data_IF_534595103911
#
_entry.id   IF_534595103911
#
_cell.length_a   1.000
_cell.length_b   1.000
_cell.length_c   1.000
_cell.angle_alpha   90.00
_cell.angle_beta   90.00
_cell.angle_gamma   90.00
#
_symmetry.space_group_name_H-M   'P 1'
#
loop_
_entity.id
_entity.type
_entity.pdbx_description
1 polymer ?
#
# COMPACT_ATOMS: atom_id res chain seq x y z
N UNK A 1 -48.99 -45.17 22.23
CA UNK A 1 -49.43 -43.92 22.60
C UNK A 1 -48.41 -43.02 22.23
N UNK A 2 -48.36 -42.40 21.52
CA UNK A 2 -47.36 -41.47 21.05
C UNK A 2 -47.36 -40.22 21.39
N UNK A 3 -45.68 -40.03 21.44
CA UNK A 3 -45.67 -37.92 22.15
C UNK A 3 -44.82 -37.75 21.33
N UNK A 4 -45.22 -36.84 20.31
CA UNK A 4 -43.92 -36.22 19.49
C UNK A 4 -43.33 -34.94 20.16
N UNK A 5 -41.93 -35.47 20.21
CA UNK A 5 -41.28 -33.72 20.52
C UNK A 5 -40.40 -33.43 19.23
N UNK A 6 -40.97 -31.94 18.89
CA UNK A 6 -41.00 -31.56 17.87
C UNK A 6 -39.80 -30.23 18.26
N UNK A 7 -38.55 -30.90 18.01
CA UNK A 7 -37.17 -29.97 18.13
C UNK A 7 -37.52 -28.62 17.22
N UNK A 8 -37.46 -27.36 17.82
CA UNK A 8 -37.26 -26.45 17.14
C UNK A 8 -36.10 -25.88 16.95
N UNK A 9 -35.83 -25.62 15.26
CA UNK A 9 -34.51 -24.83 15.10
C UNK A 9 -34.32 -23.54 15.12
N UNK A 10 -33.72 -22.91 16.44
CA UNK A 10 -33.22 -21.75 16.49
C UNK A 10 -32.70 -21.67 15.09
N UNK A 11 -32.80 -20.16 14.58
CA UNK A 11 -31.77 -19.90 14.05
C UNK A 11 -30.62 -19.24 14.28
N UNK A 12 -29.39 -19.59 13.78
CA UNK A 12 -28.34 -18.66 14.09
C UNK A 12 -28.48 -17.33 13.74
N UNK A 13 -28.67 -16.04 14.50
CA UNK A 13 -28.37 -14.76 13.92
C UNK A 13 -27.13 -14.73 13.82
N UNK A 14 -26.10 -14.66 12.76
CA UNK A 14 -24.90 -14.29 12.12
C UNK A 14 -25.34 -12.59 12.53
N UNK A 15 -24.32 -12.07 13.35
CA UNK A 15 -23.85 -10.75 14.33
C UNK A 15 -23.21 -10.55 12.81
N UNK A 16 -23.83 -9.72 11.60
CA UNK A 16 -23.20 -9.04 10.75
C UNK A 16 -22.80 -7.32 11.69
N UNK A 17 -21.57 -7.38 12.20
CA UNK A 17 -20.85 -6.79 12.86
C UNK A 17 -20.98 -5.06 11.20
N UNK A 18 -21.47 -4.27 11.61
CA UNK A 18 -21.54 -3.13 10.86
C UNK A 18 -20.31 -3.09 10.19
N UNK A 19 -20.07 -3.04 8.48
CA UNK A 19 -19.40 -3.12 7.91
C UNK A 19 -19.14 -1.80 7.58
N UNK A 20 -18.00 -0.89 8.68
CA UNK A 20 -18.23 0.73 8.49
C UNK A 20 -16.88 0.81 7.31
N UNK A 21 -18.28 1.17 5.62
CA UNK A 21 -17.57 1.18 4.40
C UNK A 21 -16.57 2.74 4.52
N UNK A 22 -15.33 2.72 3.95
CA UNK A 22 -15.07 3.68 3.87
C UNK A 22 -15.24 4.44 2.57
N UNK A 23 -15.66 5.98 2.82
CA UNK A 23 -16.21 6.29 1.59
C UNK A 23 -15.38 6.82 0.82
N UNK A 24 -13.97 7.38 0.73
CA UNK A 24 -13.58 8.10 -0.26
C UNK A 24 -14.35 9.34 -0.95
N UNK A 25 -14.69 10.01 -0.48
CA UNK A 25 -15.64 11.45 -0.86
C UNK A 25 -14.67 12.24 -1.65
N UNK A 26 -13.20 12.53 -1.20
CA UNK A 26 -12.38 13.38 -1.59
C UNK A 26 -12.09 13.30 -2.99
N UNK A 27 -12.54 11.88 -3.97
CA UNK A 27 -12.46 11.64 -4.79
C UNK A 27 -13.46 11.99 -5.81
N UNK A 28 -13.22 12.13 -7.02
CA UNK A 28 -14.42 12.12 -8.05
C UNK A 28 -15.01 10.79 -8.07
N UNK A 29 -16.21 10.85 -8.32
CA UNK A 29 -16.48 9.40 -8.45
C UNK A 29 -16.42 8.97 -9.66
N UNK A 30 -15.90 7.74 -10.08
CA UNK A 30 -16.28 6.81 -11.44
C UNK A 30 -14.21 7.02 -11.20
N UNK A 31 -13.86 6.61 -12.84
CA UNK A 31 -12.45 5.76 -13.18
C UNK A 31 -11.80 4.35 -12.07
N UNK A 32 -10.63 5.00 -12.10
CA UNK A 32 -9.84 3.28 -11.53
C UNK A 32 -9.27 3.70 -10.54
N UNK A 33 -9.53 2.17 -9.82
CA UNK A 33 -8.03 2.57 -8.56
C UNK A 33 -7.51 1.12 -8.71
N UNK A 34 -5.61 1.44 -8.13
CA UNK A 34 -5.00 -0.07 -8.23
C UNK A 34 -4.51 -0.20 -7.24
N UNK A 35 -4.12 -1.61 -7.11
CA UNK A 35 -3.38 -1.98 -5.82
C UNK A 35 -2.24 -2.90 -6.21
N UNK A 36 -0.89 -2.40 -6.12
CA UNK A 36 0.32 -2.92 -6.68
C UNK A 36 0.72 -3.64 -5.61
N UNK A 37 0.88 -5.57 -5.78
CA UNK A 37 1.56 -5.90 -4.40
C UNK A 37 -0.17 -6.46 -4.08
N UNK A 38 -1.31 -7.06 -4.63
CA UNK A 38 -2.28 -7.08 -4.38
C UNK A 38 -2.82 -8.37 -3.66
N UNK A 39 -1.69 -9.54 -4.06
CA UNK A 39 -1.56 -10.64 -3.19
C UNK A 39 -1.39 -10.79 -1.81
N UNK A 40 -0.29 -9.90 -1.27
CA UNK A 40 -0.14 -9.65 0.40
C UNK A 40 -1.38 -8.91 1.16
N UNK A 41 -0.88 -9.47 2.24
CA UNK A 41 -2.08 -9.06 3.35
C UNK A 41 -2.48 -7.78 3.15
N UNK A 42 -2.19 -6.97 3.66
CA UNK A 42 -2.32 -5.54 3.36
C UNK A 42 -3.16 -5.02 1.81
N UNK A 43 -2.39 -5.59 0.76
CA UNK A 43 -2.63 -5.48 -0.71
C UNK A 43 -4.28 -6.12 -0.91
N UNK A 44 -4.34 -6.64 -0.18
CA UNK A 44 -5.63 -7.91 -0.85
C UNK A 44 -6.81 -6.93 0.25
N UNK A 45 -6.39 -6.52 1.36
CA UNK A 45 -7.62 -5.66 2.53
C UNK A 45 -7.56 -4.44 1.43
N UNK A 46 -7.09 -3.98 1.08
CA UNK A 46 -7.08 -2.80 0.68
C UNK A 46 -7.79 -2.83 -0.71
N UNK A 47 -7.50 -4.04 -1.43
CA UNK A 47 -8.17 -4.20 -3.01
C UNK A 47 -9.93 -4.42 -2.46
N UNK A 48 -10.03 -4.89 -1.33
CA UNK A 48 -11.26 -5.63 -1.16
C UNK A 48 -12.03 -3.86 -0.44
N UNK A 49 -11.29 -3.45 0.25
CA UNK A 49 -12.22 -2.13 0.65
C UNK A 49 -12.23 -1.46 -0.76
N UNK A 50 -11.94 -0.81 -1.24
CA UNK A 50 -12.04 0.07 -2.30
C UNK A 50 -13.15 -0.98 -3.53
N UNK A 51 -13.24 -1.75 -3.94
CA UNK A 51 -14.22 -2.54 -4.83
C UNK A 51 -15.61 -2.13 -3.61
N UNK A 52 -15.81 -2.58 -2.29
CA UNK A 52 -16.66 -2.49 -1.19
C UNK A 52 -16.97 -0.57 -1.24
N UNK A 53 -16.08 0.30 -1.03
CA UNK A 53 -16.29 1.63 -1.45
C UNK A 53 -17.44 2.01 -2.17
N UNK A 54 -17.96 1.07 -3.45
CA UNK A 54 -18.36 1.40 -4.84
C UNK A 54 -17.71 3.34 -4.98
N UNK A 55 -16.62 3.56 -4.67
CA UNK A 55 -16.86 4.91 -5.01
C UNK A 55 -15.68 5.32 -7.13
N UNK A 56 -15.13 3.69 -7.43
CA UNK A 56 -14.46 3.39 -8.36
C UNK A 56 -15.43 2.65 -9.45
N UNK A 57 -14.79 3.17 -10.82
CA UNK A 57 -15.74 2.22 -11.70
C UNK A 57 -15.06 0.75 -11.76
N UNK A 58 -14.13 0.54 -11.73
CA UNK A 58 -12.99 -0.30 -11.19
C UNK A 58 -11.90 -0.56 -10.49
N UNK A 59 -11.62 -1.74 -9.67
CA UNK A 59 -10.36 -1.71 -8.96
C UNK A 59 -9.79 -2.69 -9.38
N UNK A 60 -7.92 -2.14 -9.63
CA UNK A 60 -7.62 -3.56 -10.34
C UNK A 60 -6.25 -4.07 -9.50
N UNK A 61 -5.64 -5.28 -9.46
CA UNK A 61 -4.66 -6.24 -8.39
C UNK A 61 -4.32 -6.26 -9.23
N UNK A 62 -2.79 -5.70 -9.17
CA UNK A 62 -1.53 -6.34 -9.62
C UNK A 62 -0.21 -7.02 -8.68
N UNK A 63 -0.05 -8.02 -9.41
CA UNK A 63 0.90 -9.03 -8.40
C UNK A 63 1.79 -10.01 -9.45
N UNK A 64 2.63 -10.39 -8.36
CA UNK A 64 3.73 -12.05 -9.24
C UNK A 64 2.55 -12.67 -9.95
N UNK A 65 1.57 -13.23 -9.65
CA UNK A 65 0.88 -14.37 -10.07
C UNK A 65 -0.91 -13.94 -10.05
N UNK A 66 -1.46 -14.57 -11.14
CA UNK A 66 -2.70 -14.04 -10.98
C UNK A 66 -3.56 -13.21 -12.62
N UNK A 67 -4.09 -12.43 -13.28
CA UNK A 67 -5.19 -12.03 -14.46
C UNK A 67 -3.93 -10.98 -15.13
N UNK A 68 -3.61 -10.22 -13.59
CA UNK A 68 -2.31 -9.13 -13.60
C UNK A 68 -1.33 -9.05 -13.31
N UNK A 69 -0.78 -9.68 -14.10
CA UNK A 69 0.89 -10.54 -13.45
C UNK A 69 1.86 -9.10 -14.00
N UNK A 70 2.74 -8.79 -12.60
CA UNK A 70 4.55 -8.27 -13.47
C UNK A 70 4.93 -8.58 -12.41
N UNK A 71 6.20 -8.68 -12.71
CA UNK A 71 7.52 -7.86 -12.46
C UNK A 71 8.10 -7.14 -11.64
N UNK A 72 7.61 -6.70 -10.49
CA UNK A 72 8.69 -5.15 -9.73
C UNK A 72 9.95 -5.08 -10.57
N UNK A 73 10.71 -5.88 -10.63
CA UNK A 73 12.36 -5.74 -10.87
C UNK A 73 12.24 -5.67 -12.23
N UNK A 74 11.53 -5.73 -13.48
CA UNK A 74 11.69 -5.96 -14.52
C UNK A 74 11.17 -4.34 -15.16
N UNK A 75 11.25 -3.68 -15.35
CA UNK A 75 10.72 -2.18 -16.14
C UNK A 75 9.92 -2.41 -17.14
N UNK A 76 10.41 -3.25 -17.99
CA UNK A 76 9.13 -3.68 -19.44
C UNK A 76 8.09 -4.27 -18.95
N UNK A 77 7.98 -5.04 -18.20
CA UNK A 77 7.18 -6.10 -16.96
C UNK A 77 6.07 -4.87 -16.42
N UNK A 78 7.17 -3.64 -15.83
CA UNK A 78 6.35 -2.39 -14.99
C UNK A 78 5.76 -1.49 -15.73
N UNK A 79 6.35 -1.17 -17.11
CA UNK A 79 5.45 -0.01 -18.39
C UNK A 79 4.39 -1.05 -18.76
N UNK A 80 4.49 -2.45 -19.20
CA UNK A 80 3.00 -3.14 -19.13
C UNK A 80 2.31 -2.92 -18.15
N UNK A 81 2.35 -2.92 -17.03
CA UNK A 81 1.44 -3.30 -16.03
C UNK A 81 0.82 -1.65 -16.43
N UNK A 82 1.51 -0.42 -15.81
CA UNK A 82 1.45 0.84 -15.86
C UNK A 82 0.09 1.42 -17.46
N UNK A 83 0.89 0.91 -18.64
CA UNK A 83 -0.49 0.65 -19.75
C UNK A 83 -1.51 0.34 -19.73
N UNK A 84 -1.19 -1.08 -19.19
CA UNK A 84 -2.23 -1.67 -19.12
C UNK A 84 -3.50 -1.34 -18.17
N UNK A 85 -3.41 -0.35 -17.07
CA UNK A 85 -4.14 0.24 -16.35
C UNK A 85 -4.66 1.77 -17.20
N UNK A 86 -3.97 2.23 -17.48
CA UNK A 86 -3.93 3.80 -18.58
C UNK A 86 -5.18 2.83 -19.19
N UNK A 87 -5.35 2.13 -20.15
CA UNK A 87 -6.11 1.85 -21.13
C UNK A 87 -7.66 1.50 -20.60
N UNK A 88 -7.40 1.13 -19.21
CA UNK A 88 -8.90 0.95 -18.59
C UNK A 88 -10.00 2.21 -18.56
N UNK A 89 -9.47 3.58 -18.44
CA UNK A 89 -9.54 4.39 -17.92
C UNK A 89 -9.25 5.34 -17.14
N UNK A 90 -9.18 6.57 -16.60
CA UNK A 90 -9.11 7.53 -15.42
C UNK A 90 -8.39 6.95 -14.47
N UNK A 91 -7.12 7.32 -14.60
CA UNK A 91 -6.60 6.83 -13.00
C UNK A 91 -6.70 7.47 -11.87
N UNK A 92 -7.80 7.31 -10.89
CA UNK A 92 -7.61 8.13 -9.82
C UNK A 92 -6.93 7.88 -8.51
N UNK A 93 -6.49 6.55 -8.23
CA UNK A 93 -5.84 5.66 -7.24
C UNK A 93 -5.39 4.74 -7.49
N UNK A 94 -4.11 5.35 -6.69
CA UNK A 94 -3.07 3.76 -6.97
C UNK A 94 -2.44 3.46 -6.18
N UNK A 95 -2.35 2.32 -5.07
CA UNK A 95 -1.42 1.76 -3.90
C UNK A 95 -0.71 0.99 -4.27
N UNK A 96 0.98 1.69 -4.02
CA UNK A 96 1.94 0.62 -3.98
C UNK A 96 2.12 -0.54 -2.81
N UNK A 97 1.49 -1.49 -2.84
CA UNK A 97 1.42 -2.27 -1.35
C UNK A 97 2.79 -3.45 -1.40
N UNK A 98 3.26 -2.86 -2.57
CA UNK A 98 4.77 -4.27 -2.32
C UNK A 98 5.89 -3.54 -1.36
N UNK A 99 6.79 -4.79 -1.02
CA UNK A 99 7.88 -4.85 -0.08
C UNK A 99 8.04 -5.94 0.47
N UNK A 100 9.50 -5.77 0.83
CA UNK A 100 10.42 -6.84 1.52
C UNK A 100 10.85 -6.67 2.78
N UNK A 101 10.77 -7.37 3.97
CA UNK A 101 11.66 -7.06 4.80
C UNK A 101 12.62 -8.79 4.92
N UNK A 102 12.39 -9.43 4.80
CA UNK A 102 13.39 -10.28 4.96
C UNK A 102 12.74 -11.81 3.37
N UNK A 103 13.73 -12.48 3.18
CA UNK A 103 13.47 -13.42 2.42
C UNK A 103 14.08 -14.88 2.95
N UNK A 104 13.07 -15.80 2.72
CA UNK A 104 13.44 -17.05 3.08
C UNK A 104 13.64 -17.42 4.94
N UNK A 105 14.72 -17.89 5.37
CA UNK A 105 15.37 -17.55 6.60
C UNK A 105 16.40 -16.78 6.58
N UNK A 106 16.65 -15.52 5.30
CA UNK A 106 17.52 -14.16 5.71
C UNK A 106 16.76 -13.64 6.95
N UNK A 107 16.70 -12.93 8.17
CA UNK A 107 16.28 -12.29 8.80
C UNK A 107 16.85 -10.92 8.67
N UNK A 108 16.58 -9.51 9.00
CA UNK A 108 17.32 -8.33 8.64
C UNK A 108 17.96 -7.94 9.33
N UNK A 109 18.88 -7.41 9.22
CA UNK A 109 20.85 -7.35 9.68
C UNK A 109 20.41 -6.50 11.25
N UNK A 110 21.04 -7.27 11.92
CA UNK A 110 20.93 -6.60 14.03
C UNK A 110 21.89 -5.94 13.57
N UNK A 111 23.25 -6.04 13.18
CA UNK A 111 24.55 -5.21 13.44
C UNK A 111 25.13 -4.58 12.12
N UNK A 112 26.04 -3.85 12.00
CA UNK A 112 26.59 -3.78 10.82
C UNK A 112 27.64 -4.46 10.19
N UNK A 113 28.15 -5.42 11.12
CA UNK A 113 28.95 -6.96 10.72
C UNK A 113 27.90 -7.75 9.86
N UNK A 114 26.62 -8.05 9.69
CA UNK A 114 25.64 -8.32 9.31
C UNK A 114 25.44 -8.29 7.74
N UNK A 115 26.04 -6.91 7.82
CA UNK A 115 25.38 -6.04 6.09
C UNK A 115 25.99 -7.04 5.12
N UNK A 116 25.43 -7.23 4.37
CA UNK A 116 25.70 -7.95 2.88
C UNK A 116 25.22 -6.94 1.72
N UNK A 117 26.17 -6.89 0.51
CA UNK A 117 26.13 -6.36 -0.83
C UNK A 117 24.57 -6.80 -1.53
N UNK A 118 24.91 -7.94 -1.44
CA UNK A 118 23.33 -8.76 -2.45
C UNK A 118 22.14 -8.73 -1.81
N UNK A 119 22.04 -8.74 -0.44
CA UNK A 119 21.14 -8.43 0.80
C UNK A 119 20.58 -6.78 0.20
N UNK A 120 21.21 -6.06 0.42
CA UNK A 120 21.20 -4.76 0.37
C UNK A 120 20.42 -4.28 -1.14
N UNK A 121 21.22 -4.60 -1.97
CA UNK A 121 20.83 -4.38 -3.50
C UNK A 121 18.80 -5.36 -3.29
N UNK A 122 19.09 -6.26 -2.80
CA UNK A 122 17.42 -7.15 -2.94
C UNK A 122 16.87 -5.80 -2.35
N UNK A 123 16.80 -5.66 -1.14
CA UNK A 123 16.08 -4.77 -0.99
C UNK A 123 15.61 -3.63 -1.41
N UNK A 124 16.79 -2.85 -1.53
CA UNK A 124 16.34 -1.41 -2.57
C UNK A 124 15.84 -1.70 -3.76
N UNK A 125 16.11 -3.02 -4.70
CA UNK A 125 15.36 -3.32 -5.71
C UNK A 125 13.75 -3.30 -5.72
N UNK A 126 13.67 -4.23 -4.61
CA UNK A 126 11.92 -4.45 -4.34
C UNK A 126 11.73 -3.32 -3.56
N UNK A 127 12.15 -2.33 -2.26
CA UNK A 127 11.63 -1.32 -1.93
C UNK A 127 11.72 -0.21 -2.59
N UNK A 128 12.92 0.44 -3.07
CA UNK A 128 13.04 1.76 -3.89
C UNK A 128 12.87 1.74 -4.85
N UNK A 129 13.61 0.80 -5.75
CA UNK A 129 13.93 0.72 -7.60
C UNK A 129 12.45 0.66 -8.04
N UNK A 130 11.85 -0.45 -7.46
CA UNK A 130 10.72 -0.95 -8.34
C UNK A 130 9.59 -0.39 -8.14
N UNK A 131 8.97 0.83 -6.99
CA UNK A 131 8.43 1.20 -6.72
C UNK A 131 8.74 2.83 -7.33
N UNK A 132 9.72 2.98 -7.56
CA UNK A 132 10.12 4.16 -8.50
C UNK A 132 9.71 4.18 -10.23
N UNK A 133 9.99 2.83 -10.79
CA UNK A 133 9.48 2.84 -11.97
C UNK A 133 8.18 2.55 -12.16
N UNK A 134 7.51 2.14 -11.14
CA UNK A 134 6.10 2.48 -10.87
C UNK A 134 5.52 3.65 -10.93
N UNK A 135 6.54 4.58 -9.97
CA UNK A 135 5.99 5.86 -10.08
C UNK A 135 6.52 6.75 -11.59
N UNK A 136 7.17 6.65 -12.33
CA UNK A 136 8.16 6.73 -13.49
C UNK A 136 7.33 6.51 -14.62
N UNK A 137 6.50 5.21 -14.49
CA UNK A 137 5.20 5.29 -15.75
C UNK A 137 3.88 5.26 -15.05
N UNK A 138 3.31 5.31 -13.95
CA UNK A 138 1.96 6.09 -13.82
C UNK A 138 2.06 7.10 -13.57
N UNK A 139 2.76 7.93 -12.95
CA UNK A 139 2.92 9.95 -12.94
C UNK A 139 1.95 10.67 -13.81
N UNK A 140 2.54 10.21 -15.19
CA UNK A 140 2.31 10.54 -16.83
C UNK A 140 1.39 10.63 -16.76
N UNK A 141 0.74 9.54 -16.08
CA UNK A 141 -0.95 9.07 -17.00
C UNK A 141 -1.72 9.19 -15.60
N UNK A 142 -1.75 9.94 -14.60
CA UNK A 142 -2.85 10.85 -13.76
C UNK A 142 -3.45 11.77 -14.90
N UNK A 143 -4.67 11.71 -14.21
CA UNK A 143 -5.16 12.95 -14.25
C UNK A 143 -4.74 14.26 -14.62
N UNK A 144 -5.15 15.30 -14.72
CA UNK A 144 -4.55 16.66 -14.65
C UNK A 144 -5.68 17.77 -13.83
N UNK A 145 -6.43 17.47 -13.89
CA UNK A 145 -7.75 17.67 -13.16
C UNK A 145 -8.61 17.15 -11.79
N UNK A 146 -8.94 17.24 -11.35
CA UNK A 146 -9.49 16.79 -10.06
C UNK A 146 -8.19 15.75 -9.08
N UNK A 147 -8.87 15.26 -7.89
CA UNK A 147 -7.92 13.98 -6.89
C UNK A 147 -7.76 13.61 -7.70
N UNK A 148 -6.30 13.00 -8.00
CA UNK A 148 -5.51 11.50 -8.00
C UNK A 148 -4.81 11.47 -6.77
N UNK A 149 -4.27 10.27 -7.06
CA UNK A 149 -3.27 9.83 -5.75
C UNK A 149 -2.18 8.60 -5.79
N UNK A 150 -1.39 8.43 -5.92
CA UNK A 150 -0.29 7.41 -6.15
C UNK A 150 0.02 7.54 -4.50
N UNK A 151 -0.07 6.25 -3.66
CA UNK A 151 0.30 6.09 -1.94
C UNK A 151 0.96 4.94 -1.96
N UNK A 152 2.38 5.43 -1.76
CA UNK A 152 3.10 4.15 -1.50
C UNK A 152 3.58 3.59 0.08
N UNK A 153 3.51 2.37 0.46
CA UNK A 153 2.69 1.90 1.43
C UNK A 153 5.26 1.38 1.91
N UNK A 154 5.57 2.99 2.71
CA UNK A 154 6.64 3.03 3.76
C UNK A 154 6.42 2.41 4.91
N UNK A 155 7.44 2.34 5.31
CA UNK A 155 7.67 1.87 7.32
C UNK A 155 8.54 3.19 7.81
N UNK A 156 7.76 3.22 8.79
CA UNK A 156 7.94 4.30 10.25
C UNK A 156 9.89 4.08 10.49
N UNK A 157 10.37 2.79 10.38
CA UNK A 157 11.49 2.58 10.23
C UNK A 157 12.33 2.98 9.16
N UNK A 158 11.89 3.71 8.18
CA UNK A 158 12.51 5.00 6.92
C UNK A 158 13.12 5.91 7.26
N UNK A 159 12.23 6.44 8.57
CA UNK A 159 12.82 7.71 9.19
C UNK A 159 13.72 7.39 9.22
N UNK A 160 15.09 8.56 8.80
CA UNK A 160 16.28 8.77 9.74
C UNK A 160 15.82 9.47 10.80
N UNK A 161 15.41 10.18 10.72
CA UNK A 161 14.80 11.62 12.17
C UNK A 161 14.49 10.49 13.77
N UNK A 162 13.61 9.53 13.05
CA UNK A 162 13.06 8.80 14.30
C UNK A 162 13.68 7.21 14.58
N UNK A 163 14.79 7.29 13.96
CA UNK A 163 15.74 6.26 14.27
C UNK A 163 16.16 6.16 15.55
N UNK A 164 16.31 5.54 16.28
CA UNK A 164 16.58 5.38 18.13
C UNK A 164 17.03 3.90 18.20
N UNK A 165 17.08 3.15 17.04
CA UNK A 165 17.01 1.79 17.52
C UNK A 165 18.12 1.13 16.81
N UNK A 166 18.49 1.90 15.54
CA UNK A 166 19.75 0.92 14.13
C UNK A 166 19.33 -0.28 14.06
N UNK A 167 19.59 -1.14 13.39
CA UNK A 167 19.83 -2.48 12.83
C UNK A 167 18.72 -2.42 11.56
N UNK A 168 18.43 -3.14 10.80
CA UNK A 168 17.99 -3.50 9.84
C UNK A 168 18.55 -2.75 8.94
N UNK A 169 19.73 -2.69 8.44
CA UNK A 169 19.92 -1.63 7.68
C UNK A 169 19.51 -1.88 5.98
N UNK A 170 19.33 -2.63 5.39
CA UNK A 170 18.57 -3.26 3.87
C UNK A 170 17.43 -2.85 3.97
N UNK A 171 16.86 -2.58 5.26
CA UNK A 171 15.21 -2.62 5.31
C UNK A 171 15.18 -0.89 5.97
N UNK A 172 15.22 -0.25 6.38
CA UNK A 172 15.46 1.30 6.88
C UNK A 172 16.28 1.95 6.13
N UNK A 173 17.28 1.77 4.97
CA UNK A 173 17.88 2.44 4.18
C UNK A 173 17.07 2.39 2.83
N UNK A 174 16.35 0.72 2.02
CA UNK A 174 15.82 1.22 1.48
C UNK A 174 14.41 2.18 1.66
N UNK A 175 13.83 1.95 2.71
CA UNK A 175 12.51 2.24 2.84
C UNK A 175 12.52 4.04 2.96
N UNK A 176 14.26 4.28 3.18
CA UNK A 176 14.38 6.08 3.32
C UNK A 176 14.29 6.52 1.67
N UNK A 177 15.13 5.06 0.82
CA UNK A 177 14.91 5.89 -0.55
C UNK A 177 13.74 5.96 -0.81
N UNK A 178 12.79 5.10 -0.63
CA UNK A 178 11.44 5.43 -1.24
C UNK A 178 10.67 6.58 -0.59
N UNK A 179 10.93 6.96 0.39
CA UNK A 179 10.74 8.20 1.18
C UNK A 179 11.05 9.43 0.48
N UNK A 180 12.45 9.30 0.32
CA UNK A 180 12.77 10.37 -0.94
C UNK A 180 12.24 10.27 -2.37
N UNK A 181 12.88 9.28 -3.40
CA UNK A 181 11.95 9.15 -4.60
C UNK A 181 10.60 9.81 -4.40
N UNK A 182 9.67 9.30 -4.03
CA UNK A 182 8.06 9.89 -3.56
C UNK A 182 7.95 11.64 -3.31
N UNK A 183 8.75 11.89 -2.57
CA UNK A 183 9.22 13.72 -2.34
C UNK A 183 9.06 13.99 -3.46
N UNK A 184 11.00 13.78 -4.36
CA UNK A 184 11.18 14.13 -5.22
C UNK A 184 9.85 13.71 -6.79
N UNK A 185 9.08 13.48 -6.69
CA UNK A 185 7.83 12.50 -7.58
C UNK A 185 7.04 13.91 -7.50
N UNK A 186 6.79 13.71 -6.22
CA UNK A 186 5.75 15.00 -5.79
C UNK A 186 5.65 16.53 -6.23
N UNK A 187 6.87 16.39 -6.09
CA UNK A 187 7.77 17.85 -6.34
C UNK A 187 7.24 18.30 -8.18
N UNK A 188 7.88 17.07 -8.98
CA UNK A 188 7.56 17.17 -10.32
C UNK A 188 6.23 16.83 -10.88
N UNK A 189 5.55 15.96 -9.35
CA UNK A 189 3.88 16.06 -10.42
C UNK A 189 2.91 17.25 -10.00
N UNK A 190 3.47 17.95 -9.01
CA UNK A 190 2.67 19.20 -8.67
C UNK A 190 2.60 20.63 -10.06
N UNK A 191 3.54 20.38 -10.80
CA UNK A 191 3.85 20.78 -11.54
C UNK A 191 3.33 20.63 -13.02
N UNK A 192 2.97 19.62 -13.20
CA UNK A 192 1.78 18.77 -14.29
C UNK A 192 0.66 18.64 -14.15
N UNK A 193 0.38 18.17 -12.71
CA UNK A 193 -1.04 18.19 -12.19
C UNK A 193 -1.08 18.57 -10.96
N UNK A 194 -1.56 19.80 -10.51
CA UNK A 194 -1.32 20.51 -9.26
C UNK A 194 -2.47 19.89 -8.01
N UNK A 195 -3.87 19.31 -8.70
CA UNK A 195 -4.78 18.30 -7.66
C UNK A 195 -4.24 17.35 -7.10
N UNK A 196 -3.06 16.42 -8.03
CA UNK A 196 -2.60 15.35 -7.39
C UNK A 196 -1.75 14.69 -6.62
N UNK A 197 -1.77 13.80 -5.74
CA UNK A 197 -1.29 13.92 -4.46
C UNK A 197 -0.15 12.52 -4.47
N UNK A 198 1.29 12.79 -4.15
CA UNK A 198 1.81 11.86 -3.97
C UNK A 198 2.64 11.62 -2.82
N UNK A 199 1.94 10.14 -1.87
CA UNK A 199 2.45 10.44 -0.64
C UNK A 199 3.03 9.00 -0.30
N UNK A 200 4.12 8.74 0.70
CA UNK A 200 4.06 7.60 1.57
C UNK A 200 3.54 7.42 2.91
N UNK A 201 3.17 6.06 3.17
CA UNK A 201 2.21 5.80 4.18
C UNK A 201 2.81 4.74 5.20
N UNK A 202 2.84 5.12 6.35
CA UNK A 202 3.45 3.97 7.33
C UNK A 202 1.83 3.22 7.50
N UNK A 203 2.09 2.12 7.43
CA UNK A 203 0.70 1.18 7.65
C UNK A 203 0.11 0.76 9.56
N UNK A 204 1.46 1.42 9.70
CA UNK A 204 1.14 0.74 11.30
C UNK A 204 2.43 -0.73 11.56
N UNK A 205 1.96 -1.34 12.56
CA UNK A 205 2.38 -3.07 12.50
C UNK A 205 1.28 -3.91 12.30
N UNK A 206 1.23 -4.59 11.32
CA UNK A 206 0.15 -5.34 10.66
C UNK A 206 0.49 -6.67 10.78
N UNK A 207 -0.14 -7.52 10.96
CA UNK A 207 -0.21 -9.07 11.12
C UNK A 207 -0.72 -9.65 9.85
N UNK A 208 0.63 -9.80 8.85
CA UNK A 208 0.91 -10.25 8.12
C UNK A 208 2.39 -11.58 7.59
N UNK A 209 2.27 -11.48 6.41
CA UNK A 209 3.34 -12.58 6.42
C UNK A 209 4.83 -12.24 6.42
N UNK A 210 4.83 -10.82 5.98
CA UNK A 210 6.03 -9.96 6.10
C UNK A 210 6.58 -9.22 7.13
N UNK A 211 5.87 -9.28 8.55
CA UNK A 211 5.36 -8.86 9.89
C UNK A 211 5.78 -10.51 10.96
N UNK A 212 4.97 -11.33 10.11
CA UNK A 212 5.18 -12.87 11.38
C UNK A 212 6.46 -13.36 12.15
N UNK A 213 7.89 -12.94 11.73
CA UNK A 213 8.96 -13.46 12.17
C UNK A 213 9.35 -12.32 13.64
N UNK A 214 8.62 -11.16 13.64
CA UNK A 214 8.73 -9.63 14.46
C UNK A 214 7.55 -9.36 15.46
N UNK A 215 6.16 -9.48 14.95
CA UNK A 215 5.45 -9.49 15.43
C UNK A 215 3.72 -10.11 15.65
N UNK A 216 5.10 -11.32 16.51
CA UNK A 216 3.81 -12.65 16.94
C UNK A 216 2.65 -12.12 17.48
N UNK A 217 2.20 -11.00 18.55
CA UNK A 217 1.14 -11.09 18.90
C UNK A 217 0.20 -9.54 18.87
N UNK A 218 0.94 -8.19 18.56
CA UNK A 218 1.09 -7.11 18.58
C UNK A 218 0.38 -6.53 16.99
N UNK A 219 0.66 -6.82 16.11
CA UNK A 219 -0.31 -6.22 14.93
C UNK A 219 -1.46 -6.37 14.52
N UNK A 220 -2.36 -5.27 13.92
CA UNK A 220 -3.79 -4.92 13.64
C UNK A 220 -4.13 -6.05 12.62
N UNK A 221 -4.92 -6.81 12.35
CA UNK A 221 -5.93 -6.64 11.12
C UNK A 221 -5.46 -6.61 9.35
N UNK A 222 -5.18 -6.93 8.86
CA UNK A 222 -5.07 -6.03 7.52
C UNK A 222 -6.19 -5.70 7.06
N UNK A 223 -7.33 -5.88 7.33
CA UNK A 223 -8.29 -5.47 7.10
C UNK A 223 -8.87 -4.04 7.67
N UNK A 224 -8.31 -3.71 9.22
CA UNK A 224 -8.13 -2.63 10.00
C UNK A 224 -6.95 -1.96 9.23
N UNK A 225 -6.06 -2.15 8.88
CA UNK A 225 -5.15 -1.49 8.78
C UNK A 225 -4.99 -0.72 7.56
N UNK A 226 -6.43 -1.50 6.26
CA UNK A 226 -6.81 -1.06 5.05
C UNK A 226 -7.40 -0.08 5.06
N UNK A 227 -8.50 -0.11 6.30
CA UNK A 227 -9.45 1.07 6.41
C UNK A 227 -8.85 2.19 6.73
N UNK A 228 -7.56 1.98 8.32
CA UNK A 228 -7.09 3.55 8.62
C UNK A 228 -6.21 3.77 6.94
N UNK A 229 -5.63 3.39 6.32
CA UNK A 229 -4.81 3.76 5.25
C UNK A 229 -5.95 4.60 4.55
N UNK A 230 -7.13 4.06 3.93
CA UNK A 230 -8.21 4.34 3.20
C UNK A 230 -8.02 5.77 3.69
N UNK A 231 -8.87 5.45 5.01
CA UNK A 231 -9.25 6.77 5.86
C UNK A 231 -8.22 8.15 5.81
N UNK A 232 -6.83 7.83 5.34
CA UNK A 232 -5.74 8.93 5.71
C UNK A 232 -5.72 9.36 4.52
N UNK A 233 -6.20 8.55 3.01
CA UNK A 233 -5.57 8.76 1.69
C UNK A 233 -6.88 9.73 1.47
N UNK A 234 -8.49 9.52 2.33
CA UNK A 234 -9.66 10.00 2.00
C UNK A 234 -9.34 11.77 2.73
N UNK A 235 -8.39 12.07 3.30
CA UNK A 235 -8.64 13.13 3.86
C UNK A 235 -6.97 14.20 3.43
N UNK A 236 -6.06 13.31 3.08
CA UNK A 236 -4.86 14.09 2.32
C UNK A 236 -5.35 14.82 0.83
N UNK A 237 -4.36 16.26 0.54
CA UNK A 237 -4.96 16.69 -0.60
C UNK A 237 -3.62 16.95 -1.03
N UNK A 238 -4.02 18.24 -1.93
CA UNK A 238 -2.38 18.49 -2.97
C UNK A 238 -1.31 19.00 -2.26
N UNK A 239 -2.11 19.56 -0.72
CA UNK A 239 -0.66 20.64 -0.10
C UNK A 239 -0.04 19.33 0.94
N UNK A 240 -0.62 18.15 0.67
CA UNK A 240 0.27 17.17 1.64
C UNK A 240 0.71 16.25 0.65
N UNK A 241 1.22 16.69 -0.42
CA UNK A 241 1.68 16.18 -1.33
C UNK A 241 3.66 15.89 -1.11
N UNK A 242 4.37 14.82 -1.22
CA UNK A 242 5.15 15.02 -0.84
C UNK A 242 5.51 14.30 0.46
N UNK A 243 4.56 14.06 0.91
CA UNK A 243 4.58 14.07 2.59
C UNK A 243 4.64 12.34 3.18
N UNK A 244 5.21 12.26 4.22
CA UNK A 244 4.89 10.65 4.95
C UNK A 244 4.22 10.89 6.19
N UNK A 245 2.88 10.13 6.18
CA UNK A 245 2.13 10.21 7.25
C UNK A 245 2.36 8.26 7.76
N UNK A 246 1.53 8.18 9.15
CA UNK A 246 1.25 7.19 9.58
C UNK A 246 -0.17 6.75 9.03
N UNK A 247 -0.54 5.94 9.61
CA UNK A 247 -1.54 5.01 9.40
C UNK A 247 -3.30 6.34 10.26
N UNK A 248 -2.42 6.94 11.11
CA UNK A 248 -3.60 8.05 11.80
C UNK A 248 -3.51 9.27 10.86
N UNK A 249 -2.91 9.38 10.10
CA UNK A 249 -2.51 10.62 8.99
C UNK A 249 -1.54 11.37 9.94
N UNK A 250 -1.07 11.20 11.00
CA UNK A 250 0.22 12.18 11.63
C UNK A 250 1.22 12.18 11.22
N UNK A 251 2.04 13.27 10.52
CA UNK A 251 3.46 13.13 9.58
C UNK A 251 4.58 13.12 10.71
N UNK A 252 5.28 11.68 9.54
CA UNK A 252 6.52 10.57 10.27
C UNK A 252 7.72 11.96 9.35
N UNK A 253 8.69 12.04 10.55
CA UNK A 253 10.07 12.54 10.34
C UNK A 253 10.41 12.08 9.06
N UNK A 254 11.26 12.60 8.48
CA UNK A 254 11.96 12.26 7.37
C UNK A 254 13.41 11.10 7.81
#
# INVERSE_FOLDING_TARGET
>A
MADQLTASRDGAAGHDAPRLTVRLDSFPHGGLAAVFGATGGIGAALGAALTDSGRFDRVLGFSRCGDLSFDLTDEASVATAAETLATCGDIRLVILATGMLHEGTALPEKSWREVDAERLARAFAINAIGPALLLKHLLPRLPRTGKAMVAALSARVGSIGDNRLGGWYGYRASKAALNQLVHCAAIELARRAPEAVCVALHPGTVATRLSAPFAATSGVAPVEAARHLLGVIDRLDAKDSGGFYDWRGTPVPW
#
